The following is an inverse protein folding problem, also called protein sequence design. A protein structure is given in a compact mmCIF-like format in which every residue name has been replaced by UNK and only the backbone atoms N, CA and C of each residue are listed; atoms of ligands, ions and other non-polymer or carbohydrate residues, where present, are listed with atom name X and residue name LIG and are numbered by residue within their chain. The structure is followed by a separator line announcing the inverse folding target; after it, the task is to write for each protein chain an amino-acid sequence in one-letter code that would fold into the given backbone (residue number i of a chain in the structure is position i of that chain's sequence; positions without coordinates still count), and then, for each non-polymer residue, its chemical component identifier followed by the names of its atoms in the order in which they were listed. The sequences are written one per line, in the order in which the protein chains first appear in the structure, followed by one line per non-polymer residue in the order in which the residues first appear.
data_IF_326632403224
#
_entry.id   IF_326632403224
#
_cell.length_a   1.000
_cell.length_b   1.000
_cell.length_c   1.000
_cell.angle_alpha   90.00
_cell.angle_beta   90.00
_cell.angle_gamma   90.00
#
_symmetry.space_group_name_H-M   'P 1'
#
loop_
_entity.id
_entity.type
_entity.pdbx_description
1 polymer ?
#
# COMPACT_ATOMS: atom_id res chain seq x y z
N UNK A 1 22.99 -5.66 -24.23
CA UNK A 1 22.12 -4.68 -24.72
C UNK A 1 20.71 -4.23 -24.26
N UNK A 2 19.96 -5.65 -23.87
CA UNK A 2 18.62 -5.39 -23.23
C UNK A 2 19.07 -4.66 -21.78
N UNK A 3 19.48 -5.47 -20.81
CA UNK A 3 19.74 -4.43 -19.65
C UNK A 3 19.81 -3.74 -19.42
N UNK A 4 20.41 -2.54 -20.36
CA UNK A 4 20.92 -1.12 -20.38
C UNK A 4 19.54 -0.42 -20.73
N UNK A 5 18.53 -1.10 -21.51
CA UNK A 5 17.75 -0.27 -22.07
C UNK A 5 16.42 -0.36 -21.10
N UNK A 6 16.28 -1.83 -20.41
CA UNK A 6 15.28 -1.85 -18.70
C UNK A 6 15.34 -1.03 -17.75
N UNK A 7 17.12 -1.10 -17.73
CA UNK A 7 17.56 -0.07 -16.32
C UNK A 7 16.99 1.31 -16.38
N UNK A 8 17.72 1.53 -17.75
CA UNK A 8 17.03 2.99 -17.96
C UNK A 8 15.73 3.39 -17.92
N UNK A 9 14.86 2.73 -18.75
CA UNK A 9 13.51 3.16 -18.46
C UNK A 9 12.71 3.03 -16.67
N UNK A 10 13.49 2.52 -16.17
CA UNK A 10 13.12 2.06 -14.99
C UNK A 10 13.22 3.43 -13.87
N UNK A 11 14.93 3.13 -14.21
CA UNK A 11 15.26 4.69 -13.67
C UNK A 11 14.54 5.82 -13.92
N UNK A 12 14.58 6.14 -15.11
CA UNK A 12 13.33 7.20 -16.13
C UNK A 12 12.31 7.51 -15.56
N UNK A 13 11.27 6.46 -15.27
CA UNK A 13 10.24 6.20 -14.50
C UNK A 13 10.10 6.84 -13.09
N UNK A 14 10.87 6.14 -12.49
CA UNK A 14 11.70 6.26 -10.70
C UNK A 14 11.31 7.78 -10.74
N UNK A 15 12.03 8.55 -11.44
CA UNK A 15 12.75 9.60 -11.29
C UNK A 15 11.85 10.89 -11.33
N UNK A 16 10.84 10.07 -12.80
CA UNK A 16 9.56 11.45 -12.61
C UNK A 16 8.63 11.32 -12.04
N UNK A 17 8.21 9.97 -11.31
CA UNK A 17 7.10 9.75 -10.20
C UNK A 17 7.74 10.73 -9.19
N UNK A 18 8.82 10.36 -8.93
CA UNK A 18 9.60 10.69 -7.27
C UNK A 18 9.28 12.75 -7.64
N UNK A 19 9.74 13.12 -9.00
CA UNK A 19 9.99 14.73 -9.32
C UNK A 19 8.69 14.91 -8.72
N UNK A 20 7.28 14.03 -9.48
CA UNK A 20 5.93 14.63 -9.29
C UNK A 20 4.93 14.59 -7.84
N UNK A 21 5.51 13.96 -7.10
CA UNK A 21 5.11 13.43 -5.90
C UNK A 21 5.79 14.69 -5.03
N UNK A 22 7.22 14.64 -5.32
CA UNK A 22 7.93 15.77 -4.57
C UNK A 22 7.23 17.16 -5.18
N UNK A 23 6.83 17.59 -5.80
CA UNK A 23 6.20 19.13 -6.07
C UNK A 23 4.95 18.90 -5.27
N UNK A 24 4.24 17.52 -6.04
CA UNK A 24 2.77 18.08 -4.87
C UNK A 24 2.85 18.06 -3.46
N UNK A 25 3.86 17.45 -3.11
CA UNK A 25 4.34 17.44 -1.29
C UNK A 25 4.50 18.77 -1.24
N UNK A 26 5.43 19.39 -1.93
CA UNK A 26 5.80 20.92 -1.59
C UNK A 26 4.67 21.82 -1.73
N UNK A 27 4.04 21.58 -2.92
CA UNK A 27 2.07 22.19 -2.80
C UNK A 27 1.60 21.85 -1.77
N UNK A 28 1.52 21.27 -1.27
CA UNK A 28 0.29 20.74 0.10
C UNK A 28 1.31 20.97 1.39
N UNK A 29 2.38 20.93 1.47
CA UNK A 29 2.80 21.45 3.10
C UNK A 29 3.24 22.94 2.72
N UNK A 30 3.78 23.61 1.47
CA UNK A 30 4.57 25.02 1.46
C UNK A 30 3.35 26.28 1.15
N UNK A 31 2.00 25.44 0.35
CA UNK A 31 1.19 26.08 -0.71
C UNK A 31 0.48 26.68 0.35
N UNK A 32 -0.54 27.70 -0.40
CA UNK A 32 -1.84 28.29 0.30
C UNK A 32 -2.58 27.59 1.58
N UNK A 33 -3.40 27.80 2.10
CA UNK A 33 -4.38 27.76 3.00
C UNK A 33 -6.02 28.00 2.49
N UNK A 34 -7.01 26.70 2.11
CA UNK A 34 -8.24 27.75 2.20
C UNK A 34 -8.53 28.55 3.03
N UNK A 35 -9.28 29.78 2.22
CA UNK A 35 -9.90 30.91 2.79
C UNK A 35 -10.65 30.78 3.84
N UNK A 36 -11.02 30.97 5.07
CA UNK A 36 -12.09 30.48 5.92
C UNK A 36 -13.52 30.70 5.55
N UNK A 37 -13.73 31.55 4.49
CA UNK A 37 -15.09 31.65 3.93
C UNK A 37 -15.61 30.58 2.78
N UNK A 38 -14.56 29.87 1.93
CA UNK A 38 -14.53 28.81 1.77
C UNK A 38 -14.37 27.17 2.56
N UNK A 39 -14.46 27.03 3.82
CA UNK A 39 -14.31 26.29 4.56
C UNK A 39 -15.84 25.91 4.94
N UNK A 40 -15.91 24.10 5.33
CA UNK A 40 -17.13 23.81 5.58
C UNK A 40 -16.85 24.32 7.02
N UNK A 41 -18.08 24.39 7.33
CA UNK A 41 -18.63 25.16 8.72
C UNK A 41 -18.22 24.44 9.85
N UNK A 42 -18.01 23.27 9.99
CA UNK A 42 -17.19 22.91 10.65
C UNK A 42 -15.71 23.24 11.25
N UNK A 43 -15.00 23.12 9.94
CA UNK A 43 -13.73 23.26 9.85
C UNK A 43 -13.32 24.95 10.11
N UNK A 44 -13.55 25.42 9.87
CA UNK A 44 -13.62 27.44 10.17
C UNK A 44 -12.51 27.74 10.82
N UNK A 45 -12.01 28.27 10.51
CA UNK A 45 -10.14 28.06 11.61
C UNK A 45 -9.50 27.13 12.03
N UNK A 46 -9.54 26.03 11.14
CA UNK A 46 -8.56 25.37 11.27
C UNK A 46 -7.77 25.16 9.84
N UNK A 47 -6.55 25.36 10.02
CA UNK A 47 -5.51 25.57 9.03
C UNK A 47 -5.71 24.14 7.73
N UNK A 48 -6.48 23.92 6.52
CA UNK A 48 -6.98 23.62 5.43
C UNK A 48 -5.97 23.43 4.38
N UNK A 49 -4.52 22.64 4.03
CA UNK A 49 -4.06 23.26 2.91
C UNK A 49 -4.98 22.67 1.82
N UNK A 50 -4.81 24.32 0.67
CA UNK A 50 -5.85 23.52 -0.73
C UNK A 50 -5.05 22.74 -1.49
N UNK A 51 -4.03 22.01 -1.87
CA UNK A 51 -3.55 21.12 -2.71
C UNK A 51 -3.76 19.71 -1.94
N UNK A 52 -4.56 19.41 -1.23
CA UNK A 52 -5.27 18.25 -0.39
C UNK A 52 -5.49 17.31 -1.97
N UNK A 53 -6.73 17.37 -2.22
CA UNK A 53 -7.24 17.14 -3.16
C UNK A 53 -6.19 16.43 -4.58
N UNK A 54 -5.33 17.27 -4.49
CA UNK A 54 -4.35 17.38 -5.90
C UNK A 54 -3.43 16.06 -5.31
N UNK A 55 -3.33 15.96 -4.03
CA UNK A 55 -2.02 14.97 -3.52
C UNK A 55 -2.74 13.70 -3.72
N UNK A 56 -3.97 13.50 -3.00
CA UNK A 56 -4.93 13.17 -2.81
C UNK A 56 -5.16 11.61 -4.23
N UNK A 57 -5.56 12.86 -5.74
CA UNK A 57 -5.98 12.41 -6.76
C UNK A 57 -4.46 11.29 -7.57
N UNK A 58 -3.20 12.05 -6.91
CA UNK A 58 -2.05 11.30 -7.63
C UNK A 58 -1.80 10.19 -6.54
N UNK A 59 -2.19 10.27 -5.51
CA UNK A 59 -1.97 8.93 -4.45
C UNK A 59 -2.64 8.21 -5.02
N UNK A 60 -4.13 8.44 -5.38
CA UNK A 60 -5.20 7.38 -6.05
C UNK A 60 -4.82 7.01 -7.48
N UNK A 61 -3.85 7.64 -8.33
CA UNK A 61 -3.48 7.17 -9.62
C UNK A 61 -2.16 5.98 -9.46
N UNK A 62 -1.76 6.91 -8.28
CA UNK A 62 0.14 5.75 -8.00
C UNK A 62 -0.50 4.21 -7.64
N UNK A 63 -1.40 4.13 -6.51
CA UNK A 63 -2.54 3.12 -6.20
C UNK A 63 -2.98 2.31 -7.61
N UNK A 64 -3.84 2.54 -8.14
CA UNK A 64 -4.19 2.02 -9.38
C UNK A 64 -3.42 1.32 -9.94
N UNK A 65 -2.36 1.98 -10.50
CA UNK A 65 -0.98 1.39 -11.40
C UNK A 65 -0.54 0.41 -10.48
N UNK A 66 -0.48 0.86 -9.41
CA UNK A 66 0.12 -0.65 -8.94
C UNK A 66 -0.35 -1.57 -8.43
N UNK A 67 -1.98 -1.67 -8.08
CA UNK A 67 -2.90 -2.52 -7.96
C UNK A 67 -3.17 -3.42 -9.54
N UNK A 68 -3.26 -2.33 -10.40
CA UNK A 68 -2.88 -3.24 -11.74
C UNK A 68 -1.69 -4.15 -12.14
N UNK A 69 -0.58 -3.33 -11.77
CA UNK A 69 0.93 -3.54 -12.15
C UNK A 69 0.61 -5.32 -11.12
N UNK A 70 0.97 -5.50 -9.75
CA UNK A 70 0.65 -6.18 -9.13
C UNK A 70 -0.09 -7.42 -9.39
N UNK A 71 -1.73 -6.95 -10.09
CA UNK A 71 -2.19 -7.78 -10.72
C UNK A 71 -2.08 -8.67 -11.83
N UNK A 72 -1.79 -8.15 -12.99
CA UNK A 72 -1.04 -8.10 -14.21
C UNK A 72 0.46 -9.18 -13.85
N UNK A 73 1.45 -8.74 -13.44
CA UNK A 73 2.46 -9.54 -12.87
C UNK A 73 2.19 -10.67 -12.84
N UNK A 74 1.36 -10.78 -11.27
CA UNK A 74 1.40 -12.47 -10.42
C UNK A 74 0.29 -13.27 -11.58
N UNK A 75 -0.32 -12.89 -12.10
CA UNK A 75 -1.02 -13.59 -13.16
C UNK A 75 -0.10 -14.47 -14.08
N UNK A 76 0.72 -12.92 -14.62
CA UNK A 76 1.37 -13.43 -15.76
C UNK A 76 2.61 -14.70 -14.91
N UNK A 77 3.08 -14.88 -13.89
CA UNK A 77 4.15 -14.89 -13.19
C UNK A 77 3.42 -16.46 -12.77
N UNK A 78 2.27 -16.49 -12.70
CA UNK A 78 1.45 -17.89 -12.07
C UNK A 78 1.26 -18.63 -13.57
N UNK A 79 0.61 -18.12 -14.67
CA UNK A 79 0.56 -18.97 -15.50
C UNK A 79 1.83 -19.74 -16.11
N UNK A 80 2.69 -19.06 -15.64
CA UNK A 80 4.64 -19.50 -16.29
C UNK A 80 5.01 -20.28 -15.39
N UNK A 81 4.31 -20.04 -13.77
CA UNK A 81 4.76 -21.17 -13.23
C UNK A 81 3.97 -22.57 -13.29
N UNK A 82 2.97 -22.43 -13.62
CA UNK A 82 2.10 -23.68 -13.97
C UNK A 82 2.32 -24.23 -14.97
N UNK A 83 3.27 -23.62 -16.18
CA UNK A 83 3.63 -24.30 -17.42
C UNK A 83 4.80 -25.42 -16.98
N UNK A 84 5.61 -24.61 -16.78
CA UNK A 84 7.17 -24.88 -16.31
C UNK A 84 7.10 -25.86 -14.80
N UNK A 85 7.03 -25.36 -13.96
CA UNK A 85 6.98 -25.59 -12.50
C UNK A 85 5.42 -25.94 -11.64
N UNK A 86 4.74 -27.08 -11.78
CA UNK A 86 4.00 -26.75 -11.16
C UNK A 86 4.19 -27.27 -9.84
N UNK A 87 5.18 -27.22 -9.06
CA UNK A 87 5.26 -27.14 -7.45
C UNK A 87 5.28 -25.86 -7.25
N UNK A 88 6.39 -25.13 -7.98
CA UNK A 88 6.28 -23.60 -7.64
C UNK A 88 4.81 -22.75 -7.25
N UNK A 89 4.39 -23.17 -8.72
CA UNK A 89 2.68 -22.97 -9.17
C UNK A 89 1.92 -23.12 -7.54
N UNK A 90 2.08 -24.58 -6.95
CA UNK A 90 1.39 -25.02 -6.26
C UNK A 90 1.48 -23.88 -4.87
N UNK A 91 3.02 -23.95 -4.57
CA UNK A 91 3.69 -23.15 -3.70
C UNK A 91 2.77 -21.80 -3.46
N UNK A 92 2.55 -21.58 -4.65
CA UNK A 92 2.49 -20.06 -4.54
C UNK A 92 0.84 -19.80 -4.18
N UNK A 93 0.20 -20.85 -4.74
CA UNK A 93 -1.57 -20.63 -4.04
C UNK A 93 -1.66 -21.44 -2.81
N UNK A 94 -0.55 -22.16 -2.15
CA UNK A 94 -0.71 -22.07 -0.39
C UNK A 94 -0.42 -20.76 0.16
N UNK A 95 0.65 -20.19 -0.62
CA UNK A 95 1.12 -19.09 0.25
C UNK A 95 -0.28 -17.72 -0.05
N UNK A 96 -0.60 -17.64 -0.83
CA UNK A 96 -2.03 -16.94 -1.29
C UNK A 96 -2.53 -17.08 -0.29
N UNK A 97 -3.69 -18.21 -0.40
CA UNK A 97 -4.38 -18.93 1.07
C UNK A 97 -3.78 -18.57 2.26
N UNK A 98 -3.23 -18.74 2.21
CA UNK A 98 -2.11 -18.29 3.81
C UNK A 98 -2.48 -16.61 4.31
N UNK A 99 -2.14 -16.01 3.18
CA UNK A 99 -2.65 -14.29 3.29
C UNK A 99 -4.67 -13.89 2.91
N UNK A 100 -4.99 -15.18 2.48
CA UNK A 100 -6.15 -14.61 2.62
C UNK A 100 -7.12 -15.07 3.72
N UNK A 101 -6.45 -16.19 4.66
CA UNK A 101 -6.53 -16.44 5.83
C UNK A 101 -6.43 -15.18 7.11
N UNK A 102 -4.93 -14.83 7.20
CA UNK A 102 -4.67 -13.36 7.55
C UNK A 102 -5.69 -12.25 7.40
N UNK A 103 -5.99 -11.90 6.39
CA UNK A 103 -7.00 -10.89 5.65
C UNK A 103 -8.50 -11.15 6.62
N UNK A 104 -8.94 -12.30 6.33
CA UNK A 104 -9.96 -13.09 7.21
C UNK A 104 -9.99 -12.37 8.87
N UNK A 105 -8.81 -12.99 9.33
CA UNK A 105 -8.48 -13.20 10.55
C UNK A 105 -8.77 -11.77 10.99
N UNK A 106 -7.52 -10.54 10.26
CA UNK A 106 -7.62 -9.18 10.57
C UNK A 106 -8.77 -8.29 10.12
N UNK A 107 -9.66 -8.48 9.28
CA UNK A 107 -10.89 -8.33 9.46
C UNK A 107 -11.68 -8.56 10.14
N UNK A 108 -12.07 -9.49 10.74
CA UNK A 108 -12.36 -9.94 11.74
C UNK A 108 -12.30 -9.61 13.58
N UNK A 109 -11.00 -9.05 13.35
CA UNK A 109 -10.76 -8.12 15.16
C UNK A 109 -10.55 -6.66 14.83
N UNK A 110 -11.23 -6.23 13.40
CA UNK A 110 -11.32 -4.63 13.16
C UNK A 110 -12.15 -4.65 13.88
N UNK A 111 -12.03 -2.99 14.33
CA UNK A 111 -13.39 -2.18 14.57
C UNK A 111 -13.86 -1.47 14.09
N UNK A 112 -15.35 -1.99 13.66
CA UNK A 112 -16.30 -0.92 13.22
C UNK A 112 -17.00 -0.08 13.66
N UNK A 113 -16.51 0.55 14.74
CA UNK A 113 -17.06 2.19 15.66
C UNK A 113 -16.74 3.13 15.07
N UNK A 114 -18.07 3.62 14.11
CA UNK A 114 -17.98 5.16 13.60
C UNK A 114 -16.85 6.10 14.21
N UNK A 115 -15.95 6.59 13.20
CA UNK A 115 -15.11 7.87 13.93
C UNK A 115 -15.77 9.00 13.86
N UNK A 116 -15.56 9.72 15.02
CA UNK A 116 -15.80 10.95 15.24
C UNK A 116 -15.06 11.97 14.13
N UNK A 117 -15.50 11.76 13.08
CA UNK A 117 -14.67 12.84 11.99
C UNK A 117 -15.22 14.56 11.99
N UNK A 118 -14.61 15.02 12.21
CA UNK A 118 -15.11 16.62 11.84
C UNK A 118 -15.31 16.97 10.77
N UNK A 119 -16.58 17.71 10.31
CA UNK A 119 -16.89 18.01 8.88
C UNK A 119 -17.21 16.98 7.60
N UNK A 120 -17.43 15.80 8.66
CA UNK A 120 -17.97 14.87 7.50
C UNK A 120 -18.96 14.17 8.03
N UNK A 121 -20.04 13.97 7.00
CA UNK A 121 -21.38 13.35 7.04
C UNK A 121 -21.20 12.69 5.62
N UNK A 122 -20.09 12.02 5.50
CA UNK A 122 -20.27 11.72 4.01
C UNK A 122 -20.78 9.86 4.47
N UNK A 123 -21.04 8.45 3.44
CA UNK A 123 -21.84 7.42 3.49
C UNK A 123 -20.31 6.74 4.12
N UNK A 124 -19.34 7.36 3.39
CA UNK A 124 -18.11 5.89 3.96
C UNK A 124 -18.12 5.34 5.11
N UNK A 125 -18.24 6.30 6.33
CA UNK A 125 -17.60 6.02 7.75
C UNK A 125 -18.84 5.31 8.38
N UNK A 126 -18.56 3.58 7.66
CA UNK A 126 -19.43 2.51 8.69
C UNK A 126 -18.72 1.67 8.20
N UNK A 127 -18.53 0.68 9.16
CA UNK A 127 -18.43 -0.89 9.85
C UNK A 127 -17.82 -1.46 8.81
N UNK A 128 -18.60 -1.97 7.65
CA UNK A 128 -17.52 -2.72 7.01
C UNK A 128 -16.14 -1.85 6.24
N UNK A 129 -16.41 -0.46 6.03
CA UNK A 129 -15.34 0.32 5.92
C UNK A 129 -14.09 0.23 6.63
N UNK A 130 -14.52 0.70 7.97
CA UNK A 130 -13.56 0.93 9.10
C UNK A 130 -12.80 -0.68 9.21
N UNK A 131 -13.63 -1.59 9.17
CA UNK A 131 -13.15 -2.77 9.41
C UNK A 131 -12.26 -3.11 8.16
N UNK A 132 -12.38 -2.99 6.39
CA UNK A 132 -11.62 -3.16 5.43
C UNK A 132 -10.33 -2.38 5.64
N UNK A 133 -10.36 -1.25 6.20
CA UNK A 133 -8.85 -0.12 6.33
C UNK A 133 -8.15 -1.02 7.47
N UNK A 134 -8.69 -1.55 8.72
CA UNK A 134 -8.21 -1.90 10.22
C UNK A 134 -7.19 -3.44 9.22
N UNK A 135 -8.08 -4.22 8.36
CA UNK A 135 -7.16 -5.67 7.92
C UNK A 135 -6.33 -5.17 7.35
N UNK A 136 -6.17 -4.11 6.12
CA UNK A 136 -5.17 -3.64 5.59
C UNK A 136 -3.70 -3.28 7.29
N UNK A 137 -4.36 -2.43 7.76
CA UNK A 137 -3.05 -2.15 8.81
C UNK A 137 -2.49 -3.04 9.55
N UNK A 138 -3.38 -4.42 10.03
CA UNK A 138 -3.40 -5.04 10.85
C UNK A 138 -2.04 -6.07 10.13
N UNK A 139 -2.40 -6.49 8.87
CA UNK A 139 -2.18 -7.16 8.11
C UNK A 139 -0.38 -6.69 7.64
N UNK A 140 -0.47 -4.86 6.99
CA UNK A 140 1.18 -4.75 6.72
C UNK A 140 1.70 -4.86 8.64
N UNK A 141 1.57 -4.81 9.96
CA UNK A 141 2.45 -4.61 10.83
C UNK A 141 2.26 -5.98 11.27
N UNK A 142 2.08 -7.17 11.06
CA UNK A 142 1.87 -8.57 10.91
C UNK A 142 3.06 -8.80 10.22
N UNK A 143 2.78 -8.44 9.01
CA UNK A 143 3.81 -9.25 7.49
C UNK A 143 5.14 -8.24 7.99
N UNK A 144 5.43 -6.79 8.80
CA UNK A 144 6.58 -6.14 9.02
C UNK A 144 7.19 -6.97 10.13
N UNK A 145 6.53 -7.28 11.27
CA UNK A 145 6.91 -7.52 12.11
C UNK A 145 7.57 -9.49 11.66
N UNK A 146 6.85 -10.27 10.69
CA UNK A 146 7.66 -11.22 10.23
C UNK A 146 8.45 -11.20 9.93
N UNK A 147 9.17 -10.08 8.70
CA UNK A 147 10.18 -10.04 8.34
C UNK A 147 11.23 -9.20 8.94
N UNK A 148 10.99 -8.56 9.98
CA UNK A 148 11.90 -7.94 11.03
C UNK A 148 12.60 -9.58 11.61
N UNK A 149 11.36 -10.15 12.34
CA UNK A 149 11.78 -11.41 12.56
C UNK A 149 12.96 -12.06 11.74
N UNK A 150 12.28 -12.53 10.78
CA UNK A 150 13.08 -13.23 9.55
C UNK A 150 14.08 -13.06 9.24
N UNK A 151 14.87 -11.55 9.22
CA UNK A 151 16.42 -10.93 9.20
C UNK A 151 16.90 -10.93 10.34
N UNK A 152 16.52 -10.89 11.47
CA UNK A 152 17.49 -11.43 12.88
C UNK A 152 17.19 -12.46 12.94
N UNK A 153 16.45 -14.06 12.38
CA UNK A 153 16.97 -15.28 12.62
C UNK A 153 17.79 -15.88 11.12
N UNK A 154 17.55 -15.25 10.30
CA UNK A 154 18.25 -15.89 8.85
C UNK A 154 19.65 -16.33 9.34
N UNK A 155 20.36 -15.19 9.78
CA UNK A 155 21.87 -15.31 10.27
C UNK A 155 22.17 -17.05 11.33
N UNK A 156 21.60 -16.88 12.28
CA UNK A 156 21.26 -17.84 13.02
C UNK A 156 21.20 -19.30 11.90
N UNK A 157 20.20 -19.61 11.29
CA UNK A 157 20.05 -20.32 10.51
C UNK A 157 20.79 -20.91 9.67
N UNK A 158 21.90 -20.03 9.33
CA UNK A 158 22.69 -20.05 7.92
C UNK A 158 24.12 -20.84 9.13
N UNK A 159 24.05 -20.33 10.18
CA UNK A 159 25.29 -20.63 10.96
C UNK A 159 25.73 -22.29 11.22
N UNK A 160 23.94 -22.65 11.85
CA UNK A 160 24.20 -23.99 11.85
C UNK A 160 24.08 -24.71 10.65
N UNK A 161 23.54 -24.40 9.68
CA UNK A 161 23.60 -25.07 8.54
C UNK A 161 24.84 -25.95 7.86
N UNK A 162 25.83 -24.17 8.02
CA UNK A 162 27.20 -24.40 7.75
C UNK A 162 28.03 -25.41 8.67
N UNK A 163 27.77 -25.95 9.53
CA UNK A 163 28.37 -26.37 10.52
C UNK A 163 27.87 -28.26 10.69
N UNK A 164 27.25 -28.68 9.31
CA UNK A 164 27.43 -29.67 8.83
C UNK A 164 28.31 -29.70 7.38
#
# INVERSE_FOLDING_TARGET
MAVTKISRISRWTLYALTAVTLALLAMFFFGVYVAPENQYMELVGIAEPSFTNGLLYWIYVLLGVTVFSVFAFSVFGFINNLRHNRKKAINSLVMLAIFAILLVIAYSIGDGTPLNILGYEGPDNVAARLKMTDMWIYSVYILMGLVILSMLFSPLIKRIGKRK
#
